data_IF_923325874326
#
_entry.id   IF_923325874326
#
_cell.length_a   1.000
_cell.length_b   1.000
_cell.length_c   1.000
_cell.angle_alpha   90.00
_cell.angle_beta   90.00
_cell.angle_gamma   90.00
#
_symmetry.space_group_name_H-M   'P 1'
#
loop_
_entity.id
_entity.type
_entity.pdbx_description
1 polymer ?
#
# COMPACT_ATOMS: atom_id res chain seq x y z
N UNK A 1 19.04 -18.73 -6.13
CA UNK A 1 19.96 -18.79 -6.86
C UNK A 1 21.05 -19.54 -6.31
N UNK A 2 21.40 -18.67 -5.39
CA UNK A 2 22.33 -19.34 -4.02
C UNK A 2 21.89 -21.39 -3.98
N UNK A 3 20.74 -20.99 -3.45
CA UNK A 3 20.45 -22.63 -3.00
C UNK A 3 20.16 -23.69 -4.25
N UNK A 4 19.47 -23.12 -5.01
CA UNK A 4 19.15 -23.80 -6.01
C UNK A 4 19.82 -23.50 -7.47
N UNK A 5 21.25 -24.02 -7.41
CA UNK A 5 22.26 -23.41 -8.58
C UNK A 5 21.86 -24.26 -10.43
N UNK A 6 21.12 -25.38 -9.97
CA UNK A 6 20.33 -25.70 -11.23
C UNK A 6 19.28 -24.75 -11.68
N UNK A 7 18.86 -24.28 -11.08
CA UNK A 7 17.29 -23.23 -11.45
C UNK A 7 17.70 -22.17 -12.64
N UNK A 8 17.46 -22.75 -13.79
CA UNK A 8 17.66 -22.41 -14.94
C UNK A 8 17.37 -20.61 -15.38
N UNK A 9 15.85 -20.52 -14.24
CA UNK A 9 15.46 -18.99 -14.47
C UNK A 9 15.67 -17.97 -14.03
N UNK A 10 16.20 -16.53 -14.22
CA UNK A 10 16.39 -15.58 -13.51
C UNK A 10 15.34 -15.42 -12.67
N UNK A 11 15.61 -14.13 -11.80
CA UNK A 11 14.24 -13.74 -10.67
C UNK A 11 13.26 -12.99 -11.74
N UNK A 12 12.74 -12.80 -10.86
CA UNK A 12 11.46 -12.00 -11.73
C UNK A 12 10.94 -10.54 -11.65
N UNK A 13 12.12 -9.81 -10.85
CA UNK A 13 12.77 -8.22 -10.89
C UNK A 13 12.12 -7.74 -12.04
N UNK A 14 12.70 -8.23 -13.44
CA UNK A 14 12.32 -7.41 -14.77
C UNK A 14 11.01 -7.44 -15.18
N UNK A 15 9.66 -8.79 -14.85
CA UNK A 15 9.16 -8.74 -14.86
C UNK A 15 8.26 -7.82 -14.16
N UNK A 16 8.28 -7.59 -12.80
CA UNK A 16 7.98 -6.84 -11.78
C UNK A 16 7.82 -5.33 -12.62
N UNK A 17 9.25 -4.60 -12.59
CA UNK A 17 9.49 -3.44 -13.71
C UNK A 17 8.57 -3.07 -14.44
N UNK A 18 8.30 -4.01 -15.56
CA UNK A 18 7.44 -4.02 -16.82
C UNK A 18 5.73 -4.24 -16.38
N UNK A 19 5.35 -5.17 -15.32
CA UNK A 19 4.10 -5.25 -14.73
C UNK A 19 3.68 -4.00 -13.66
N UNK A 20 4.46 -3.86 -13.35
CA UNK A 20 3.99 -2.28 -12.68
C UNK A 20 3.67 -1.01 -13.80
N UNK A 21 4.16 -0.69 -14.37
CA UNK A 21 3.79 0.29 -15.57
C UNK A 21 2.59 -0.42 -16.00
N UNK A 22 2.87 -1.93 -17.03
CA UNK A 22 1.47 -1.73 -17.17
C UNK A 22 -0.13 -2.12 -16.31
N UNK A 23 0.73 -1.93 -15.31
CA UNK A 23 -0.89 -2.15 -13.80
C UNK A 23 -0.99 -0.66 -14.04
N UNK A 24 -0.19 0.30 -13.57
CA UNK A 24 -0.51 1.78 -13.65
C UNK A 24 -1.26 1.98 -14.75
N UNK A 25 -0.88 1.82 -16.16
CA UNK A 25 -1.50 2.33 -16.94
C UNK A 25 -2.92 1.77 -16.96
N UNK A 26 -3.25 0.89 -17.14
CA UNK A 26 -4.47 -0.08 -16.66
C UNK A 26 -5.03 0.57 -15.80
N UNK A 27 -4.88 0.97 -14.58
CA UNK A 27 -5.82 1.73 -13.15
C UNK A 27 -6.00 2.80 -13.81
N UNK A 28 -5.33 3.68 -14.46
CA UNK A 28 -5.10 4.94 -14.86
C UNK A 28 -6.44 5.17 -15.96
N UNK A 29 -6.18 4.71 -16.74
CA UNK A 29 -6.86 4.19 -17.90
C UNK A 29 -8.57 4.19 -17.42
N UNK A 30 -8.50 3.29 -16.78
CA UNK A 30 -10.06 3.28 -16.29
C UNK A 30 -10.70 3.96 -15.52
N UNK A 31 -10.01 4.63 -14.21
CA UNK A 31 -10.38 6.13 -13.78
C UNK A 31 -10.67 7.14 -14.23
N UNK A 32 -9.24 7.49 -15.48
CA UNK A 32 -9.83 8.46 -16.24
C UNK A 32 -11.03 8.36 -17.01
N UNK A 33 -11.44 7.19 -17.52
CA UNK A 33 -12.75 6.83 -18.73
C UNK A 33 -13.80 7.12 -17.73
N UNK A 34 -13.94 6.36 -16.16
CA UNK A 34 -15.25 6.02 -15.22
C UNK A 34 -15.04 7.43 -14.88
N UNK A 35 -14.84 8.40 -14.61
CA UNK A 35 -14.48 9.03 -13.25
C UNK A 35 -14.73 10.73 -14.11
N UNK A 36 -15.10 11.39 -14.79
CA UNK A 36 -14.59 12.19 -16.05
C UNK A 36 -14.70 13.62 -15.01
N UNK A 37 -15.55 13.49 -14.11
CA UNK A 37 -16.10 14.98 -13.36
C UNK A 37 -15.26 15.03 -12.35
N UNK A 38 -14.11 13.98 -11.62
CA UNK A 38 -13.39 14.03 -10.54
C UNK A 38 -11.71 14.92 -11.30
N UNK A 39 -11.50 14.94 -10.00
CA UNK A 39 -9.88 15.82 -10.07
C UNK A 39 -8.82 14.98 -10.16
N UNK A 40 -7.83 15.30 -11.13
CA UNK A 40 -6.49 14.37 -11.26
C UNK A 40 -6.01 14.39 -10.20
N UNK A 41 -5.89 14.62 -8.23
CA UNK A 41 -6.08 14.55 -7.25
C UNK A 41 -6.49 13.46 -6.38
N UNK A 42 -7.99 13.44 -6.77
CA UNK A 42 -8.73 12.39 -6.43
C UNK A 42 -8.66 11.33 -7.37
N UNK A 43 -8.11 11.31 -8.31
CA UNK A 43 -8.11 10.10 -9.13
C UNK A 43 -6.63 9.14 -8.96
N UNK A 44 -5.81 9.83 -8.88
CA UNK A 44 -4.05 9.96 -8.38
C UNK A 44 -4.13 9.20 -6.65
N UNK A 45 -4.93 9.81 -6.45
CA UNK A 45 -5.33 9.04 -4.78
C UNK A 45 -6.05 7.63 -4.72
N UNK A 46 -7.01 7.58 -5.82
CA UNK A 46 -7.76 6.69 -5.51
C UNK A 46 -6.78 5.33 -6.80
N UNK A 47 -5.70 6.04 -7.54
CA UNK A 47 -4.64 4.75 -8.09
C UNK A 47 -4.06 4.68 -7.10
N UNK A 48 -3.32 5.13 -6.55
CA UNK A 48 -2.47 4.82 -5.38
C UNK A 48 -3.16 3.78 -4.31
N UNK A 49 -4.46 4.03 -3.55
CA UNK A 49 -5.05 3.03 -2.94
C UNK A 49 -5.13 2.02 -3.60
N UNK A 50 -5.86 1.61 -4.92
CA UNK A 50 -5.59 0.54 -5.69
C UNK A 50 -4.42 -0.32 -6.25
N UNK A 51 -3.05 0.35 -5.87
CA UNK A 51 -1.99 -0.41 -6.14
C UNK A 51 -0.83 -0.70 -5.27
N UNK A 52 -1.43 0.00 -4.12
CA UNK A 52 0.00 0.09 -3.23
C UNK A 52 0.15 -1.59 -2.42
N UNK A 53 1.22 -1.66 -1.83
CA UNK A 53 1.57 -2.87 -1.49
C UNK A 53 0.57 -3.84 -1.17
N UNK A 54 -0.09 -3.46 0.11
CA UNK A 54 -0.78 -3.95 1.18
C UNK A 54 -2.15 -4.38 0.11
N UNK A 55 -2.79 -3.82 -0.64
CA UNK A 55 -4.12 -4.18 -1.70
C UNK A 55 -3.33 -5.66 -2.86
N UNK A 56 -2.20 -5.10 -2.81
CA UNK A 56 -1.51 -6.12 -3.95
C UNK A 56 -1.29 -7.41 -3.18
N UNK A 57 -0.07 -7.56 -2.51
CA UNK A 57 -0.21 -8.69 -1.58
C UNK A 57 -1.67 -9.18 -1.00
N UNK A 58 -2.59 -8.48 -0.38
CA UNK A 58 -3.97 -8.89 -0.36
C UNK A 58 -4.66 -10.21 -1.42
N UNK A 59 -4.76 -9.16 -2.99
CA UNK A 59 -5.11 -9.87 -4.15
C UNK A 59 -4.66 -10.63 -4.67
N UNK A 60 -3.34 -11.18 -4.14
CA UNK A 60 -2.44 -12.01 -5.06
C UNK A 60 -2.49 -13.36 -4.11
N UNK A 61 -2.90 -13.20 -2.24
CA UNK A 61 -3.28 -13.94 -1.65
C UNK A 61 -4.62 -14.63 -1.81
N UNK A 62 -5.91 -13.71 -2.19
CA UNK A 62 -7.08 -14.40 -2.39
C UNK A 62 -7.08 -14.68 -3.97
N UNK A 63 -5.99 -14.91 -4.39
CA UNK A 63 -5.45 -15.66 -5.69
C UNK A 63 -4.78 -16.93 -5.76
N UNK A 64 -4.22 -17.40 -4.15
CA UNK A 64 -3.56 -18.44 -4.09
C UNK A 64 -2.08 -18.66 -4.51
N UNK A 65 -1.43 -17.44 -5.25
CA UNK A 65 -0.07 -16.97 -5.48
C UNK A 65 0.78 -17.68 -4.61
N UNK A 66 0.58 -17.41 -3.36
CA UNK A 66 1.79 -18.03 -2.05
C UNK A 66 2.06 -19.14 -2.78
N UNK A 67 1.01 -19.98 -3.14
CA UNK A 67 1.49 -21.74 -3.13
C UNK A 67 2.21 -22.09 -4.62
N UNK A 68 2.40 -20.78 -5.17
CA UNK A 68 3.04 -20.94 -6.92
C UNK A 68 4.41 -20.48 -6.64
N UNK A 69 5.23 -19.54 -5.20
CA UNK A 69 6.29 -19.09 -5.26
C UNK A 69 7.06 -19.77 -4.80
N UNK A 70 8.36 -19.94 -5.66
CA UNK A 70 9.93 -20.39 -5.40
C UNK A 70 10.59 -19.39 -4.97
N UNK A 71 10.69 -20.07 -3.55
CA UNK A 71 11.58 -18.87 -2.50
C UNK A 71 12.86 -19.54 -2.04
N UNK A 72 13.93 -18.94 -1.22
CA UNK A 72 14.59 -19.74 -0.84
C UNK A 72 14.12 -20.33 0.85
N UNK A 73 14.81 -21.53 1.07
CA UNK A 73 14.46 -21.20 2.53
C UNK A 73 14.47 -20.08 3.80
N UNK A 74 15.17 -19.41 3.52
CA UNK A 74 14.88 -18.23 4.33
C UNK A 74 13.53 -17.53 3.81
N UNK A 75 13.51 -16.95 2.79
CA UNK A 75 12.18 -16.25 2.55
C UNK A 75 11.16 -16.98 2.81
N UNK A 76 11.37 -18.62 2.74
CA UNK A 76 10.05 -19.16 2.99
C UNK A 76 9.52 -19.18 4.35
N UNK A 77 10.68 -18.67 5.72
CA UNK A 77 10.40 -18.39 6.46
C UNK A 77 9.80 -17.43 7.22
N UNK A 78 10.26 -16.52 6.23
CA UNK A 78 9.04 -15.23 6.48
C UNK A 78 8.18 -14.41 6.30
N UNK A 79 7.43 -14.03 7.04
CA UNK A 79 5.53 -14.37 7.76
C UNK A 79 5.23 -12.57 7.59
N UNK A 80 6.57 -11.69 7.72
CA UNK A 80 6.13 -10.33 8.43
C UNK A 80 6.32 -9.34 6.61
N UNK A 81 6.72 -8.11 6.99
CA UNK A 81 6.52 -7.62 5.95
C UNK A 81 7.54 -7.79 4.83
N UNK A 82 9.03 -8.46 4.82
CA UNK A 82 9.38 -8.86 3.57
C UNK A 82 8.40 -10.08 2.82
N UNK A 83 7.97 -10.90 3.36
CA UNK A 83 6.40 -11.36 2.97
C UNK A 83 5.41 -10.42 2.14
N UNK A 84 5.08 -9.45 2.73
CA UNK A 84 4.09 -8.75 1.54
C UNK A 84 4.69 -7.79 0.61
N UNK A 85 5.70 -7.45 0.62
CA UNK A 85 6.70 -6.94 -0.50
C UNK A 85 6.56 -8.32 -1.92
N UNK A 86 7.14 -9.48 -1.41
CA UNK A 86 7.40 -10.23 -2.22
C UNK A 86 6.24 -10.72 -2.71
N UNK A 87 4.62 -10.95 -2.35
CA UNK A 87 3.44 -11.07 -2.83
C UNK A 87 3.15 -10.01 -3.69
N UNK A 88 3.53 -8.82 -3.36
CA UNK A 88 3.22 -7.79 -4.22
C UNK A 88 3.89 -7.44 -5.24
N UNK A 89 5.16 -7.69 -5.35
CA UNK A 89 5.45 -7.75 -6.46
C UNK A 89 5.70 -8.87 -7.28
N UNK A 90 5.11 -10.11 -6.96
CA UNK A 90 5.30 -11.57 -7.72
C UNK A 90 3.85 -11.04 -8.55
N UNK A 91 2.77 -10.15 -7.79
CA UNK A 91 1.38 -9.45 -8.60
C UNK A 91 1.76 -9.11 -9.77
N UNK A 92 2.42 -7.92 -9.01
CA UNK A 92 3.03 -7.10 -10.52
C UNK A 92 3.61 -7.93 -11.99
N UNK A 93 4.71 -8.63 -11.63
CA UNK A 93 5.82 -9.96 -11.91
C UNK A 93 4.68 -10.79 -12.89
N UNK A 94 3.40 -10.97 -12.31
CA UNK A 94 2.65 -12.13 -13.00
C UNK A 94 1.79 -10.97 -14.37
N UNK A 95 1.51 -9.44 -14.23
CA UNK A 95 1.04 -9.07 -14.79
C UNK A 95 1.57 -8.40 -15.53
N UNK A 96 3.45 -8.47 -15.86
CA UNK A 96 4.68 -8.45 -16.79
C UNK A 96 4.37 -9.56 -17.53
N UNK A 97 4.36 -10.93 -16.69
CA UNK A 97 4.26 -11.88 -17.36
C UNK A 97 2.88 -12.12 -18.69
N UNK A 98 1.81 -12.14 -17.88
CA UNK A 98 0.56 -12.03 -18.81
C UNK A 98 0.63 -11.40 -19.88
N UNK A 99 0.98 -10.28 -19.88
CA UNK A 99 1.30 -8.90 -21.04
C UNK A 99 2.10 -9.49 -22.19
N UNK A 100 3.69 -10.07 -21.44
CA UNK A 100 4.36 -11.04 -22.66
C UNK A 100 3.47 -12.10 -23.28
N UNK A 101 2.83 -12.87 -22.73
CA UNK A 101 2.47 -13.75 -23.08
C UNK A 101 0.82 -14.13 -23.79
N UNK A 102 0.03 -12.57 -23.51
CA UNK A 102 -1.25 -12.55 -23.72
C UNK A 102 -1.83 -11.15 -24.23
N UNK A 103 -0.83 -10.61 -24.30
CA UNK A 103 -1.08 -8.77 -24.63
C UNK A 103 -1.93 -8.22 -23.14
N UNK A 104 -1.87 -7.02 -23.50
CA UNK A 104 -2.87 -5.80 -22.78
C UNK A 104 -4.20 -6.30 -22.46
N UNK A 105 -5.06 -6.39 -23.34
CA UNK A 105 -6.37 -6.63 -23.55
C UNK A 105 -6.62 -7.89 -22.68
N UNK A 106 -5.62 -8.42 -22.28
CA UNK A 106 -6.35 -10.06 -21.41
C UNK A 106 -5.48 -9.26 -19.64
N UNK A 107 -4.65 -8.64 -19.71
CA UNK A 107 -4.22 -8.32 -18.61
C UNK A 107 -5.15 -7.01 -18.01
N UNK A 108 -6.00 -6.06 -18.93
CA UNK A 108 -7.39 -5.40 -18.63
C UNK A 108 -7.99 -5.52 -17.84
N UNK A 109 -8.88 -7.18 -18.52
CA UNK A 109 -9.67 -8.33 -18.12
C UNK A 109 -9.93 -8.51 -16.72
N UNK A 110 -8.21 -8.95 -16.60
CA UNK A 110 -7.79 -9.81 -15.41
C UNK A 110 -7.28 -8.68 -14.19
N UNK A 111 -6.94 -7.33 -14.59
CA UNK A 111 -6.85 -6.21 -13.51
C UNK A 111 -8.62 -6.12 -13.39
N UNK A 112 -9.14 -5.40 -13.53
CA UNK A 112 -10.78 -5.05 -13.78
C UNK A 112 -11.13 -6.03 -12.57
N UNK A 113 -10.93 -7.42 -12.93
CA UNK A 113 -11.88 -8.79 -12.41
C UNK A 113 -11.54 -8.96 -10.95
N UNK A 114 -10.08 -8.33 -10.93
CA UNK A 114 -9.32 -8.86 -9.38
C UNK A 114 -8.68 -7.94 -8.43
N UNK A 115 -8.55 -6.68 -9.08
CA UNK A 115 -7.92 -5.33 -8.43
C UNK A 115 -9.34 -4.16 -8.55
N UNK A 116 -9.58 -3.67 -9.73
CA UNK A 116 -10.67 -2.54 -9.76
C UNK A 116 -11.92 -2.61 -9.57
N UNK A 117 -12.75 -4.09 -9.04
CA UNK A 117 -13.70 -4.66 -8.07
C UNK A 117 -13.59 -3.96 -6.95
N UNK A 118 -12.89 -3.47 -6.39
CA UNK A 118 -12.02 -3.18 -5.07
C UNK A 118 -12.33 -1.87 -4.95
N UNK A 119 -12.48 -1.16 -5.84
CA UNK A 119 -12.38 0.20 -5.93
C UNK A 119 -13.59 1.28 -5.18
N UNK A 120 -15.14 0.23 -5.30
CA UNK A 120 -16.21 1.06 -5.20
C UNK A 120 -16.02 0.97 -3.50
N UNK A 121 -15.18 0.20 -2.88
CA UNK A 121 -15.17 -0.23 -1.57
C UNK A 121 -14.05 0.99 -0.92
N UNK A 122 -13.13 1.27 -1.67
CA UNK A 122 -12.25 2.03 -1.37
C UNK A 122 -12.69 3.34 -1.33
N UNK A 123 -13.63 3.87 -2.52
CA UNK A 123 -14.27 5.13 -2.68
C UNK A 123 -15.02 5.40 -1.00
N UNK A 124 -16.32 4.28 -0.65
CA UNK A 124 -16.95 4.14 0.12
C UNK A 124 -16.39 4.08 1.22
N UNK A 125 -15.17 3.52 1.90
CA UNK A 125 -14.74 3.66 2.97
C UNK A 125 -13.56 4.48 3.42
N UNK A 126 -13.61 5.77 1.97
CA UNK A 126 -12.34 6.59 2.13
C UNK A 126 -10.89 6.45 2.09
N UNK A 127 -10.45 4.49 1.88
CA UNK A 127 -9.70 4.22 2.31
C UNK A 127 -8.33 4.79 0.95
N UNK A 128 -8.15 6.06 0.63
CA UNK A 128 -7.57 6.47 -0.43
C UNK A 128 -6.95 7.56 0.43
N UNK A 129 -7.67 8.56 1.42
CA UNK A 129 -7.01 9.38 2.32
C UNK A 129 -6.34 8.87 3.40
N UNK A 130 -5.19 9.64 3.41
CA UNK A 130 -3.90 9.32 4.12
C UNK A 130 -4.45 10.24 6.08
N UNK A 131 -4.41 9.26 6.87
CA UNK A 131 -4.95 9.73 7.70
C UNK A 131 -3.83 11.09 8.45
N UNK A 132 -2.46 11.34 8.20
CA UNK A 132 -1.86 12.24 8.75
C UNK A 132 -2.06 13.38 7.70
N UNK A 133 -2.25 13.13 6.30
CA UNK A 133 -3.06 14.48 5.74
C UNK A 133 -4.09 15.15 5.74
N UNK A 134 -5.54 13.61 5.80
CA UNK A 134 -6.62 14.30 6.41
C UNK A 134 -6.46 14.92 7.82
N UNK A 135 -6.12 14.75 8.53
CA UNK A 135 -6.20 15.13 10.29
C UNK A 135 -5.30 16.48 9.86
N UNK A 136 -3.97 17.14 8.97
CA UNK A 136 -3.86 18.07 9.18
C UNK A 136 -4.73 19.33 8.54
N UNK A 137 -5.48 19.07 7.20
CA UNK A 137 -6.74 19.63 6.02
C UNK A 137 -7.60 19.84 7.63
N UNK A 138 -7.93 18.91 8.19
CA UNK A 138 -9.13 18.98 9.47
C UNK A 138 -8.61 19.87 10.21
N UNK A 139 -7.34 19.89 10.65
CA UNK A 139 -6.73 21.11 11.90
C UNK A 139 -6.71 22.46 11.67
N UNK A 140 -6.20 22.54 10.46
CA UNK A 140 -5.94 23.71 9.81
C UNK A 140 -7.39 24.38 9.30
N UNK A 141 -8.09 23.68 8.50
CA UNK A 141 -9.58 24.69 8.76
C UNK A 141 -10.34 24.49 10.24
N UNK A 142 -10.27 23.58 11.00
CA UNK A 142 -11.33 24.01 12.47
C UNK A 142 -10.64 24.67 13.21
N UNK A 143 -9.49 24.92 13.43
CA UNK A 143 -8.65 25.51 14.48
C UNK A 143 -7.34 26.24 14.41
N UNK A 144 -7.00 25.95 12.66
CA UNK A 144 -5.77 27.12 12.04
C UNK A 144 -4.31 26.52 12.64
N UNK A 145 -4.38 25.12 13.36
CA UNK A 145 -3.11 25.10 13.49
C UNK A 145 -2.30 23.66 13.19
N UNK A 146 -1.13 23.90 12.70
CA UNK A 146 -0.92 22.62 11.95
C UNK A 146 -0.14 21.69 12.78
N UNK A 147 -0.51 20.03 13.07
CA UNK A 147 -0.40 19.30 13.61
C UNK A 147 1.21 19.35 14.08
N UNK A 148 1.75 18.72 14.82
CA UNK A 148 3.78 17.83 15.26
C UNK A 148 3.32 17.18 16.00
N UNK A 149 4.08 15.99 15.44
CA UNK A 149 4.05 14.58 16.07
C UNK A 149 5.26 14.09 16.71
N UNK A 150 5.73 13.77 17.74
CA UNK A 150 6.55 13.80 18.77
C UNK A 150 6.93 12.32 19.14
N UNK A 151 8.59 11.73 19.15
CA UNK A 151 8.46 10.33 19.59
C UNK A 151 8.49 10.82 21.40
N UNK A 152 7.46 9.80 21.95
CA UNK A 152 6.93 9.82 23.09
C UNK A 152 7.74 8.25 23.93
N UNK A 153 8.34 7.60 22.99
CA UNK A 153 8.70 6.60 23.71
C UNK A 153 9.29 5.29 22.54
N UNK A 154 10.73 4.71 22.68
CA UNK A 154 10.92 3.76 22.01
C UNK A 154 11.55 2.65 22.49
N UNK A 155 11.27 1.12 21.89
CA UNK A 155 11.18 0.01 23.22
C UNK A 155 11.81 -0.88 21.92
N UNK A 156 12.04 -1.99 22.40
CA UNK A 156 12.43 -3.08 22.09
C UNK A 156 13.82 -3.04 21.11
N UNK A 157 14.59 -3.75 20.79
CA UNK A 157 15.99 -4.46 20.46
C UNK A 157 16.13 -3.44 18.77
N UNK A 158 17.40 -3.39 18.06
CA UNK A 158 17.55 -2.24 17.08
C UNK A 158 16.98 -2.65 15.95
N UNK A 159 16.81 -4.50 15.70
CA UNK A 159 16.23 -4.87 14.59
C UNK A 159 14.77 -5.33 14.90
N UNK A 160 14.11 -4.73 16.09
CA UNK A 160 12.71 -5.14 16.26
C UNK A 160 12.04 -3.88 16.88
N UNK A 161 12.38 -2.58 16.88
CA UNK A 161 11.92 -0.86 17.74
C UNK A 161 10.27 -1.19 17.46
N UNK A 162 9.86 -0.82 18.37
CA UNK A 162 8.44 0.09 18.26
C UNK A 162 8.31 1.43 19.06
N UNK A 163 8.14 2.65 18.43
CA UNK A 163 7.70 3.54 18.40
C UNK A 163 6.16 4.00 18.67
N UNK A 164 6.19 4.85 19.85
CA UNK A 164 5.30 5.59 20.42
C UNK A 164 4.98 6.92 20.35
N UNK A 165 4.40 7.47 19.02
CA UNK A 165 4.60 8.87 18.98
C UNK A 165 2.88 9.59 19.24
N UNK A 166 3.16 10.65 19.59
CA UNK A 166 1.94 11.69 19.82
C UNK A 166 2.09 12.87 18.89
N UNK A 167 0.54 12.98 18.16
CA UNK A 167 0.16 14.21 17.97
C UNK A 167 -0.26 15.35 18.39
N UNK A 168 0.53 16.51 18.50
CA UNK A 168 -0.16 17.60 18.93
C UNK A 168 -0.75 18.71 18.26
N UNK A 169 -1.45 19.66 18.59
CA UNK A 169 -2.21 20.74 18.00
C UNK A 169 -1.79 21.78 19.37
N UNK A 170 -0.33 22.77 18.86
CA UNK A 170 0.03 23.57 20.01
C UNK A 170 1.15 22.43 20.99
N UNK A 171 0.14 22.87 21.83
CA UNK A 171 1.13 21.95 23.11
C UNK A 171 0.03 21.17 23.77
N UNK A 172 -1.09 20.92 22.94
CA UNK A 172 -2.22 19.77 23.61
C UNK A 172 -2.05 18.69 22.66
N UNK A 173 -1.82 17.52 23.42
CA UNK A 173 -1.75 15.81 23.22
C UNK A 173 -2.80 15.70 22.54
N UNK A 174 -3.03 15.77 21.40
CA UNK A 174 -4.33 14.85 20.46
C UNK A 174 -4.46 13.55 20.95
N UNK A 175 -3.40 12.82 20.34
CA UNK A 175 -3.08 11.01 20.51
C UNK A 175 -2.58 10.72 20.24
N UNK A 176 -2.20 9.67 20.60
CA UNK A 176 -1.39 8.74 20.74
C UNK A 176 -1.16 7.50 19.61
N UNK A 177 0.04 7.12 18.81
CA UNK A 177 0.04 5.65 17.74
C UNK A 177 0.69 5.01 18.09
N UNK A 178 0.97 3.58 17.75
CA UNK A 178 2.41 2.55 18.25
C UNK A 178 2.81 2.42 16.98
N UNK A 179 3.32 2.10 16.30
CA UNK A 179 3.91 1.63 15.26
C UNK A 179 5.50 0.66 15.47
N UNK A 180 5.91 -0.18 14.37
CA UNK A 180 7.38 -1.29 13.26
C UNK A 180 7.57 0.28 13.75
N UNK A 181 7.35 1.32 13.08
CA UNK A 181 8.05 2.46 12.69
C UNK A 181 7.60 3.65 13.05
N UNK A 182 8.26 5.03 12.96
CA UNK A 182 7.67 5.83 13.34
C UNK A 182 6.91 6.07 12.26
N UNK A 183 7.17 6.40 10.78
CA UNK A 183 6.00 6.31 10.11
C UNK A 183 4.20 6.07 10.42
N UNK A 184 4.60 4.71 10.65
CA UNK A 184 3.30 3.76 10.86
C UNK A 184 2.90 4.61 12.64
N UNK A 185 3.77 4.76 13.59
CA UNK A 185 3.50 5.11 14.28
C UNK A 185 2.89 6.57 14.45
N UNK A 186 3.06 7.41 13.44
CA UNK A 186 2.65 9.03 12.92
C UNK A 186 1.44 8.48 12.48
N UNK A 187 0.89 7.64 11.89
CA UNK A 187 -0.39 7.25 10.72
C UNK A 187 -1.40 6.90 11.71
N UNK A 188 -1.08 5.93 12.93
CA UNK A 188 -1.74 5.56 13.98
C UNK A 188 -2.27 6.89 14.46
N UNK A 189 -1.44 7.52 15.05
CA UNK A 189 -1.94 8.62 15.96
C UNK A 189 -2.56 9.32 15.12
N UNK A 190 -2.33 9.59 13.93
CA UNK A 190 -3.44 10.87 12.83
C UNK A 190 -5.08 10.10 12.93
N UNK A 191 -5.08 8.81 12.92
CA UNK A 191 -5.98 8.04 12.68
C UNK A 191 -6.61 8.66 14.61
N UNK A 192 -6.05 8.23 15.89
CA UNK A 192 -6.74 8.10 16.53
C UNK A 192 -6.87 9.65 16.79
N UNK A 193 -6.22 10.52 16.39
CA UNK A 193 -6.33 11.73 16.43
C UNK A 193 -7.87 12.32 15.92
N UNK A 194 -7.87 11.88 14.81
CA UNK A 194 -9.19 11.99 13.77
C UNK A 194 -10.58 11.54 14.70
N UNK A 195 -10.59 10.39 15.18
CA UNK A 195 -11.37 9.66 16.04
C UNK A 195 -11.69 10.57 17.24
N UNK A 196 -10.40 10.96 17.95
CA UNK A 196 -10.66 11.94 19.08
C UNK A 196 -11.52 12.95 19.04
N UNK A 197 -10.83 13.26 18.12
CA UNK A 197 -11.74 15.31 17.64
C UNK A 197 -12.56 15.01 17.06
N UNK A 198 -13.31 13.89 16.26
CA UNK A 198 -14.78 13.93 15.68
C UNK A 198 -14.68 14.51 14.39
N UNK A 199 -13.34 14.41 13.61
CA UNK A 199 -12.59 15.22 11.83
C UNK A 199 -13.17 13.75 11.51
#
# INVERSE_FOLDING_TARGET
>A
LNEYPRFKLSHNERLEFLGDAILEQVVTEYLFKSYSKKSEGELTSWRAALVNAKMLTKTAQDLGFNDFLLLSQGESREKGKARQYILANTFEAFIGALYLDQGIEVCKDFIEKNLIKKLSKIIKEHLFRDAKSQFQEESQEKVGITPVYKVLKERGPDHNKHFIIGVFLGKDLVAKGDGSSKQEAEEEAAKQALKTKEW
#
